data_IF_021121689087
#
_entry.id   IF_021121689087
#
_cell.length_a   1.000
_cell.length_b   1.000
_cell.length_c   1.000
_cell.angle_alpha   90.00
_cell.angle_beta   90.00
_cell.angle_gamma   90.00
#
_symmetry.space_group_name_H-M   'P 1'
#
loop_
_entity.id
_entity.type
_entity.pdbx_description
1 polymer ?
#
# COMPACT_ATOMS: atom_id res chain seq x y z
N UNK A 1 13.38 -58.28 24.86
CA UNK A 1 12.53 -57.17 25.27
C UNK A 1 13.78 -55.97 24.49
N UNK A 2 13.00 -55.61 23.01
CA UNK A 2 13.66 -55.21 21.97
C UNK A 2 14.26 -53.89 22.42
N UNK A 3 15.63 -53.41 22.83
CA UNK A 3 15.62 -51.89 23.11
C UNK A 3 15.34 -50.84 21.79
N UNK A 4 14.35 -49.94 21.97
CA UNK A 4 14.42 -49.07 20.59
C UNK A 4 15.64 -47.83 20.67
N UNK A 5 16.11 -47.78 19.15
CA UNK A 5 17.17 -47.47 19.34
C UNK A 5 17.15 -45.89 19.77
N UNK A 6 17.92 -45.10 20.38
CA UNK A 6 17.84 -43.61 20.91
C UNK A 6 17.78 -42.80 19.62
N UNK A 7 18.45 -43.14 18.45
CA UNK A 7 18.40 -42.16 17.57
C UNK A 7 16.47 -41.73 17.20
N UNK A 8 15.67 -42.87 17.05
CA UNK A 8 14.28 -42.57 16.94
C UNK A 8 13.59 -41.45 18.05
N UNK A 9 14.32 -41.12 18.94
CA UNK A 9 13.64 -40.30 20.08
C UNK A 9 14.88 -39.17 19.89
N UNK A 10 16.15 -39.13 19.53
CA UNK A 10 16.72 -38.06 19.38
C UNK A 10 15.76 -37.36 18.01
N UNK A 11 16.01 -37.62 16.58
CA UNK A 11 14.83 -37.23 15.78
C UNK A 11 13.68 -36.90 15.88
N UNK A 12 12.85 -37.45 16.79
CA UNK A 12 11.30 -37.08 16.72
C UNK A 12 11.83 -35.71 17.89
N UNK A 13 12.60 -36.16 18.52
CA UNK A 13 12.75 -35.26 19.34
C UNK A 13 12.76 -33.66 19.03
N UNK A 14 14.05 -34.00 17.92
CA UNK A 14 14.68 -32.61 17.38
C UNK A 14 13.89 -31.90 16.16
N UNK A 15 12.44 -32.69 15.73
CA UNK A 15 11.66 -32.21 14.69
C UNK A 15 10.32 -31.30 15.57
N UNK A 16 9.89 -32.28 16.75
CA UNK A 16 8.97 -31.61 17.51
C UNK A 16 10.05 -30.27 17.98
N UNK A 17 10.82 -30.41 18.86
CA UNK A 17 11.37 -28.79 19.33
C UNK A 17 11.59 -27.99 17.74
N UNK A 18 12.03 -28.57 16.64
CA UNK A 18 11.57 -27.70 15.41
C UNK A 18 10.66 -27.06 15.15
N UNK A 19 9.62 -27.91 14.84
CA UNK A 19 8.27 -27.51 14.83
C UNK A 19 7.70 -26.25 16.03
N UNK A 20 7.71 -26.63 17.25
CA UNK A 20 7.53 -26.04 18.31
C UNK A 20 8.10 -24.69 17.53
N UNK A 21 9.52 -24.61 17.84
CA UNK A 21 10.48 -23.19 17.92
C UNK A 21 9.27 -22.51 16.14
N UNK A 22 9.84 -23.49 15.27
CA UNK A 22 8.93 -22.68 14.06
C UNK A 22 7.38 -22.36 14.40
N UNK A 23 6.19 -23.08 15.05
CA UNK A 23 5.42 -22.54 15.43
C UNK A 23 5.24 -21.13 16.22
N UNK A 24 6.05 -21.02 17.44
CA UNK A 24 6.06 -19.78 18.10
C UNK A 24 7.04 -18.54 17.15
N UNK A 25 7.94 -19.16 16.37
CA UNK A 25 8.55 -17.64 15.53
C UNK A 25 7.39 -17.58 14.74
N UNK A 26 6.33 -18.30 14.47
CA UNK A 26 5.39 -17.73 13.33
C UNK A 26 4.37 -17.10 13.90
N UNK A 27 4.23 -17.09 15.69
CA UNK A 27 2.91 -16.39 16.55
C UNK A 27 3.74 -14.67 16.42
N UNK A 28 4.92 -14.99 16.48
CA UNK A 28 6.06 -13.94 16.64
C UNK A 28 5.35 -13.19 15.42
N UNK A 29 6.08 -13.63 14.24
CA UNK A 29 5.84 -12.67 12.92
C UNK A 29 4.67 -12.35 12.35
N UNK A 30 3.35 -13.36 12.97
CA UNK A 30 2.02 -13.01 12.25
C UNK A 30 1.73 -11.92 11.99
N UNK A 31 2.10 -11.26 13.85
CA UNK A 31 1.89 -9.52 14.12
C UNK A 31 2.41 -8.73 13.01
N UNK A 32 3.40 -8.98 12.80
CA UNK A 32 4.11 -8.48 12.12
C UNK A 32 4.21 -8.43 10.45
N UNK A 33 3.24 -9.27 9.96
CA UNK A 33 3.37 -9.72 8.38
C UNK A 33 3.13 -8.18 7.38
N UNK A 34 2.04 -7.49 7.99
CA UNK A 34 2.13 -6.36 7.46
C UNK A 34 3.41 -5.40 7.21
N UNK A 35 4.02 -5.12 7.86
CA UNK A 35 5.01 -4.43 8.39
C UNK A 35 5.98 -4.95 7.21
N UNK A 36 6.60 -6.37 8.04
CA UNK A 36 7.62 -7.50 6.68
C UNK A 36 7.12 -7.47 5.37
N UNK A 37 5.78 -7.34 5.02
CA UNK A 37 5.23 -7.35 3.54
C UNK A 37 5.94 -5.92 3.07
N UNK A 38 5.42 -4.85 3.53
CA UNK A 38 5.92 -3.19 2.71
C UNK A 38 6.98 -3.21 3.20
N UNK A 39 7.98 -3.63 4.12
CA UNK A 39 9.50 -3.43 4.08
C UNK A 39 9.77 -4.44 2.87
N UNK A 40 9.64 -5.88 2.68
CA UNK A 40 10.16 -6.34 1.75
C UNK A 40 9.53 -5.75 0.03
N UNK A 41 8.23 -5.23 -0.39
CA UNK A 41 8.14 -4.78 -1.00
C UNK A 41 8.85 -3.78 -1.70
N UNK A 42 8.91 -2.77 -0.78
CA UNK A 42 10.15 -1.48 -0.49
C UNK A 42 11.50 -1.80 -0.46
N UNK A 43 11.54 -3.00 -0.12
CA UNK A 43 13.02 -3.34 -0.15
C UNK A 43 13.23 -3.90 -1.95
N UNK A 44 12.82 -5.03 -2.09
CA UNK A 44 12.40 -4.67 -3.71
C UNK A 44 12.77 -4.06 -5.03
N UNK A 45 12.00 -2.98 -4.55
CA UNK A 45 12.08 -1.29 -5.12
C UNK A 45 12.87 -0.49 -5.49
N UNK A 46 13.36 -0.56 -3.64
CA UNK A 46 14.71 -0.03 -3.78
C UNK A 46 15.77 -0.61 -3.44
N UNK A 47 15.83 -1.78 -4.20
CA UNK A 47 17.29 -2.75 -4.47
C UNK A 47 18.06 -2.20 -5.48
N UNK A 48 18.12 -2.26 -6.78
CA UNK A 48 18.53 -1.46 -7.79
C UNK A 48 18.69 -0.27 -7.09
N UNK A 49 18.55 0.97 -6.32
CA UNK A 49 19.64 1.81 -5.95
C UNK A 49 20.01 1.85 -4.86
N UNK A 50 19.98 0.82 -3.73
CA UNK A 50 20.33 0.33 -2.72
C UNK A 50 21.82 -0.34 -3.91
N UNK A 51 22.13 -0.86 -4.71
CA UNK A 51 23.09 -1.47 -5.54
C UNK A 51 24.20 -0.68 -5.78
N UNK A 52 23.13 0.52 -6.57
CA UNK A 52 24.41 1.30 -7.01
C UNK A 52 24.77 2.39 -5.58
N UNK A 53 24.15 2.89 -4.72
CA UNK A 53 24.52 3.45 -3.58
C UNK A 53 25.80 2.89 -3.38
N UNK A 54 25.34 1.26 -2.96
CA UNK A 54 26.77 0.58 -2.41
C UNK A 54 27.80 0.61 -3.26
N UNK A 55 27.76 0.85 -4.67
CA UNK A 55 29.16 0.96 -5.41
C UNK A 55 29.81 2.42 -5.28
N UNK A 56 28.82 3.21 -5.26
CA UNK A 56 29.35 4.63 -4.78
C UNK A 56 29.69 4.76 -3.58
N UNK A 57 28.97 4.29 -2.57
CA UNK A 57 29.93 4.28 -1.51
C UNK A 57 31.11 3.23 -1.06
N UNK A 58 32.02 2.42 -2.61
CA UNK A 58 33.22 1.61 -2.32
C UNK A 58 33.16 0.40 -1.35
N UNK A 59 31.28 -0.19 -1.96
CA UNK A 59 31.02 -1.66 -1.13
C UNK A 59 30.59 -1.61 0.37
N UNK A 60 30.46 -0.19 0.87
CA UNK A 60 29.50 0.22 1.85
C UNK A 60 28.33 -0.06 2.20
N UNK A 61 27.95 -1.31 2.17
CA UNK A 61 26.09 -1.79 2.15
C UNK A 61 25.56 -1.07 3.84
N UNK A 62 25.72 -1.05 4.34
CA UNK A 62 24.96 -0.44 6.06
C UNK A 62 25.25 0.97 5.40
N UNK A 63 25.87 1.92 4.67
CA UNK A 63 26.07 3.27 4.59
C UNK A 63 24.79 3.18 3.73
N UNK A 64 24.96 2.87 2.61
CA UNK A 64 23.82 2.85 1.59
C UNK A 64 22.20 2.33 2.04
N UNK A 65 22.33 1.16 2.63
CA UNK A 65 20.94 1.00 3.65
C UNK A 65 20.32 1.97 4.43
N UNK A 66 21.36 2.33 5.56
CA UNK A 66 21.20 3.22 6.19
C UNK A 66 20.51 4.97 5.09
N UNK A 67 21.00 5.32 4.84
CA UNK A 67 20.90 5.89 3.76
C UNK A 67 19.00 6.09 3.52
N UNK A 68 19.07 5.22 2.55
CA UNK A 68 17.95 4.69 1.63
C UNK A 68 16.92 4.49 2.73
N UNK A 69 17.21 3.93 3.56
CA UNK A 69 15.83 3.70 4.72
C UNK A 69 15.85 5.32 5.53
N UNK A 70 16.68 6.00 6.01
CA UNK A 70 16.58 7.56 6.18
C UNK A 70 15.77 8.12 5.20
N UNK A 71 15.83 8.10 3.85
CA UNK A 71 15.02 8.73 2.79
C UNK A 71 13.29 8.48 2.85
N UNK A 72 13.61 7.04 2.96
CA UNK A 72 12.11 6.23 2.34
C UNK A 72 10.62 6.89 3.02
N UNK A 73 11.34 7.46 4.50
CA UNK A 73 10.05 8.76 5.11
C UNK A 73 9.56 9.89 4.55
N UNK A 74 10.43 10.13 3.81
CA UNK A 74 10.39 11.42 2.49
C UNK A 74 9.90 10.96 1.65
N UNK A 75 10.63 10.18 1.23
CA UNK A 75 9.28 9.45 -0.53
C UNK A 75 8.09 8.93 -0.71
N UNK A 76 8.16 8.95 1.12
CA UNK A 76 6.56 8.08 1.54
C UNK A 76 5.67 9.12 1.67
N UNK A 77 5.94 10.31 2.75
CA UNK A 77 5.40 10.69 3.66
C UNK A 77 4.89 12.11 2.98
N UNK A 78 6.13 12.24 1.64
CA UNK A 78 5.90 14.10 0.98
C UNK A 78 4.61 14.00 0.29
N UNK A 79 4.60 12.43 -0.78
CA UNK A 79 2.90 12.58 -1.55
C UNK A 79 1.89 12.62 -0.71
N UNK A 80 1.66 11.72 0.30
CA UNK A 80 1.15 11.55 0.86
C UNK A 80 0.64 13.45 1.87
N UNK A 81 1.74 13.33 2.12
CA UNK A 81 1.31 15.06 2.90
C UNK A 81 0.27 16.23 1.88
N UNK A 82 1.29 16.36 0.49
CA UNK A 82 0.20 17.28 -0.35
C UNK A 82 -0.80 16.61 -0.51
N UNK A 83 -1.27 15.52 -0.70
CA UNK A 83 -2.24 14.76 -0.49
C UNK A 83 -3.25 14.73 0.48
N UNK A 84 -3.07 14.85 1.75
CA UNK A 84 -3.65 15.14 3.05
C UNK A 84 -3.63 16.48 2.81
N UNK A 85 -2.77 17.49 2.41
CA UNK A 85 -3.32 18.69 2.52
C UNK A 85 -4.01 19.59 1.68
N UNK A 86 -4.45 18.24 0.34
CA UNK A 86 -5.47 18.92 -0.74
C UNK A 86 -6.90 18.39 -0.27
N UNK A 87 -6.15 17.12 -0.14
CA UNK A 87 -8.31 16.91 1.06
C UNK A 87 -8.79 17.78 1.83
N UNK A 88 -7.72 17.94 3.31
CA UNK A 88 -8.52 18.87 3.76
C UNK A 88 -8.69 20.19 3.50
N UNK A 89 -8.14 20.96 2.72
CA UNK A 89 -8.38 22.10 1.77
C UNK A 89 -9.85 22.00 0.64
N UNK A 90 -9.81 20.50 0.60
CA UNK A 90 -11.30 20.69 -0.61
C UNK A 90 -12.11 20.20 0.63
N UNK A 91 -12.43 19.54 1.62
CA UNK A 91 -13.35 19.18 2.30
C UNK A 91 -13.44 20.46 3.09
N UNK A 92 -12.81 21.41 3.50
CA UNK A 92 -13.17 23.13 4.41
C UNK A 92 -13.90 23.73 3.66
N UNK A 93 -13.26 23.49 2.30
CA UNK A 93 -14.51 24.29 1.09
C UNK A 93 -15.31 23.94 0.80
N UNK A 94 -15.76 22.47 1.08
CA UNK A 94 -17.00 22.18 0.30
C UNK A 94 -17.65 21.93 1.92
N UNK A 95 -17.60 21.54 3.59
CA UNK A 95 -17.90 22.61 4.86
C UNK A 95 -18.33 23.52 4.56
N UNK A 96 -17.70 24.46 4.32
CA UNK A 96 -17.89 26.25 4.48
C UNK A 96 -18.81 26.49 3.17
N UNK A 97 -19.03 25.68 1.81
CA UNK A 97 -20.09 26.06 1.17
C UNK A 97 -21.47 25.31 1.24
N UNK A 98 -21.49 23.99 1.97
CA UNK A 98 -22.85 23.76 2.35
C UNK A 98 -22.74 24.23 3.98
N UNK A 99 -22.46 24.89 4.61
CA UNK A 99 -22.95 25.80 5.83
C UNK A 99 -23.54 27.20 5.46
N UNK A 100 -22.91 27.43 4.00
CA UNK A 100 -23.46 28.89 3.71
C UNK A 100 -24.57 28.90 2.73
N UNK A 101 -25.22 27.48 2.05
CA UNK A 101 -26.19 27.22 1.29
C UNK A 101 -27.08 26.47 1.72
N UNK A 102 -27.87 26.81 2.67
CA UNK A 102 -28.61 25.47 3.66
C UNK A 102 -29.69 25.14 2.80
N UNK A 103 -29.62 25.29 1.35
CA UNK A 103 -30.30 23.95 0.77
C UNK A 103 -29.88 23.94 -0.82
N UNK A 104 -28.99 23.05 -0.79
CA UNK A 104 -28.21 22.37 -2.01
C UNK A 104 -29.36 21.53 -2.61
N UNK A 105 -30.49 21.62 -3.39
CA UNK A 105 -31.13 20.83 -4.06
C UNK A 105 -30.56 20.18 -4.92
N UNK A 106 -30.64 18.96 -5.01
CA UNK A 106 -29.27 18.18 -6.18
C UNK A 106 -30.10 18.80 -7.68
N UNK A 107 -31.09 19.36 -7.46
CA UNK A 107 -31.73 19.76 -9.16
C UNK A 107 -30.22 21.18 -9.56
N UNK A 108 -30.04 22.21 -8.83
CA UNK A 108 -29.47 22.79 -9.45
C UNK A 108 -27.97 23.13 -9.54
N UNK A 109 -27.51 21.30 -9.37
CA UNK A 109 -26.18 20.98 -9.52
C UNK A 109 -26.16 20.50 -11.20
N UNK A 110 -27.52 19.72 -11.02
CA UNK A 110 -27.94 18.48 -12.24
C UNK A 110 -27.69 20.16 -13.37
N UNK A 111 -28.27 21.16 -13.15
CA UNK A 111 -28.62 22.71 -14.29
C UNK A 111 -27.85 22.92 -14.15
N UNK A 112 -26.37 23.13 -13.67
CA UNK A 112 -25.48 23.67 -13.60
C UNK A 112 -24.42 22.66 -14.38
N UNK A 113 -24.78 21.59 -14.64
CA UNK A 113 -23.90 20.23 -15.18
C UNK A 113 -24.45 20.40 -17.02
N UNK A 114 -25.78 20.65 -16.85
CA UNK A 114 -26.27 20.63 -18.46
C UNK A 114 -26.12 21.47 -19.53
N UNK A 115 -25.30 22.89 -18.86
CA UNK A 115 -24.39 23.91 -19.39
C UNK A 115 -23.44 23.69 -20.44
N UNK A 116 -22.55 22.46 -19.99
CA UNK A 116 -21.32 22.30 -20.70
C UNK A 116 -21.57 21.35 -22.13
N UNK A 117 -21.04 21.56 -23.20
CA UNK A 117 -21.72 20.28 -24.41
C UNK A 117 -21.05 19.61 -24.27
N UNK A 118 -19.81 19.24 -23.55
CA UNK A 118 -19.22 18.14 -23.67
C UNK A 118 -19.54 16.99 -22.80
N UNK A 119 -20.09 17.56 -21.96
CA UNK A 119 -21.52 16.61 -21.12
C UNK A 119 -22.55 16.49 -20.96
N UNK A 120 -23.16 17.35 -21.75
CA UNK A 120 -24.45 17.48 -22.22
C UNK A 120 -24.88 16.48 -22.72
N UNK A 121 -24.11 16.04 -23.83
CA UNK A 121 -24.51 14.96 -24.68
C UNK A 121 -24.35 13.58 -23.83
N UNK A 122 -22.78 13.47 -22.80
CA UNK A 122 -22.86 12.39 -22.23
C UNK A 122 -23.64 11.72 -21.56
N UNK A 123 -24.23 13.29 -20.11
CA UNK A 123 -25.86 13.12 -19.52
C UNK A 123 -26.35 12.92 -20.26
N UNK A 124 -27.15 13.44 -21.84
CA UNK A 124 -28.07 12.68 -22.90
C UNK A 124 -28.05 11.02 -22.97
N UNK A 125 -27.14 10.66 -23.52
CA UNK A 125 -26.93 9.10 -23.81
C UNK A 125 -26.69 8.74 -22.01
N UNK A 126 -26.07 8.89 -21.20
CA UNK A 126 -26.75 8.19 -19.77
C UNK A 126 -28.07 8.51 -19.42
N UNK A 127 -28.93 9.75 -19.45
CA UNK A 127 -30.56 9.28 -19.55
C UNK A 127 -31.02 8.51 -20.57
N UNK A 128 -30.54 8.16 -21.31
CA UNK A 128 -31.18 7.34 -22.71
C UNK A 128 -31.05 6.04 -22.35
N UNK A 129 -29.89 6.11 -22.16
CA UNK A 129 -29.31 4.40 -22.23
C UNK A 129 -28.89 4.01 -20.74
N UNK A 130 -28.85 4.43 -19.60
CA UNK A 130 -28.69 4.01 -18.19
C UNK A 130 -29.73 3.51 -17.24
N UNK A 131 -29.97 2.38 -16.81
CA UNK A 131 -30.46 2.21 -15.75
C UNK A 131 -30.46 2.69 -14.57
N UNK A 132 -29.73 3.85 -14.39
CA UNK A 132 -29.01 4.90 -13.28
C UNK A 132 -30.06 5.68 -13.50
N UNK A 133 -31.00 5.63 -12.05
CA UNK A 133 -31.74 7.30 -12.02
C UNK A 133 -31.12 8.17 -11.17
N UNK A 134 -31.21 9.43 -11.73
CA UNK A 134 -30.44 10.55 -11.14
C UNK A 134 -31.18 10.83 -9.25
N UNK A 135 -31.81 9.76 -9.36
CA UNK A 135 -32.45 9.70 -7.53
C UNK A 135 -30.82 8.32 -7.09
N UNK A 136 -30.29 7.50 -7.86
CA UNK A 136 -29.58 6.40 -7.60
C UNK A 136 -28.28 7.40 -7.17
N UNK A 137 -27.45 8.30 -8.03
CA UNK A 137 -26.80 9.56 -8.16
C UNK A 137 -26.73 10.14 -6.67
N UNK A 138 -28.11 10.56 -6.68
CA UNK A 138 -28.11 11.40 -5.21
C UNK A 138 -27.71 10.23 -3.81
N UNK A 139 -28.00 9.24 -3.98
CA UNK A 139 -28.69 8.39 -2.84
C UNK A 139 -27.16 7.83 -2.69
N UNK A 140 -26.29 7.09 -3.74
CA UNK A 140 -24.79 7.32 -3.44
C UNK A 140 -24.01 8.48 -2.94
N UNK A 141 -23.86 9.60 -3.69
CA UNK A 141 -23.87 10.79 -2.92
C UNK A 141 -23.69 11.19 -1.74
N UNK A 142 -24.80 11.39 -1.76
CA UNK A 142 -25.27 11.71 0.34
C UNK A 142 -25.07 10.49 1.10
N UNK A 143 -24.90 9.07 0.68
CA UNK A 143 -24.63 7.92 1.19
C UNK A 143 -22.71 7.99 1.57
N UNK A 144 -22.68 8.72 0.44
CA UNK A 144 -21.07 8.68 0.67
C UNK A 144 -20.26 9.36 1.31
N UNK A 145 -21.03 10.74 1.60
CA UNK A 145 -20.52 11.97 1.90
C UNK A 145 -21.11 11.55 3.84
N UNK A 146 -22.06 11.17 3.81
CA UNK A 146 -22.73 10.59 5.28
C UNK A 146 -21.82 9.52 5.90
N UNK A 147 -21.29 8.59 4.97
CA UNK A 147 -20.36 7.89 5.42
C UNK A 147 -19.01 8.31 6.28
N UNK A 148 -18.45 9.09 5.17
CA UNK A 148 -17.07 10.32 5.33
C UNK A 148 -17.22 11.51 6.45
N UNK A 149 -18.28 12.03 6.92
CA UNK A 149 -18.53 12.49 8.08
C UNK A 149 -19.08 11.71 9.04
N UNK A 150 -19.30 10.36 9.12
CA UNK A 150 -19.67 9.39 10.06
C UNK A 150 -18.22 9.02 10.32
N UNK A 151 -17.08 8.54 9.50
CA UNK A 151 -15.68 7.79 9.81
C UNK A 151 -15.14 9.52 10.21
N UNK A 152 -15.39 10.20 9.93
CA UNK A 152 -14.90 11.88 10.29
C UNK A 152 -14.92 11.62 11.60
N UNK A 153 -15.99 11.44 12.21
CA UNK A 153 -16.77 11.82 13.60
C UNK A 153 -16.35 10.87 14.58
N UNK A 154 -16.14 9.17 14.11
CA UNK A 154 -15.96 8.35 14.56
C UNK A 154 -14.03 8.55 15.09
N UNK A 155 -13.35 9.86 14.53
CA UNK A 155 -11.92 9.97 15.08
C UNK A 155 -11.67 10.26 16.32
N UNK A 156 -12.71 10.73 16.75
CA UNK A 156 -12.45 11.29 18.24
C UNK A 156 -12.11 10.71 19.23
N UNK A 157 -12.15 9.04 19.18
CA UNK A 157 -11.27 8.32 20.55
C UNK A 157 -10.26 7.75 20.08
N UNK A 158 -11.29 6.38 19.32
CA UNK A 158 -10.23 5.29 18.62
C UNK A 158 -9.36 5.47 18.07
N UNK A 159 -9.20 6.38 16.99
CA UNK A 159 -8.37 7.44 16.49
C UNK A 159 -6.35 7.53 17.04
N UNK A 160 -6.79 7.47 17.99
CA UNK A 160 -5.55 8.10 18.84
C UNK A 160 -4.55 6.66 18.99
N UNK A 161 -5.21 5.51 19.87
CA UNK A 161 -5.07 4.42 19.41
C UNK A 161 -4.15 3.74 17.99
N UNK A 162 -5.10 4.26 17.34
CA UNK A 162 -4.50 3.39 15.76
C UNK A 162 -4.00 4.17 15.31
N UNK A 163 -3.68 5.21 15.18
CA UNK A 163 -2.74 6.42 15.06
C UNK A 163 -1.01 5.94 15.73
N UNK A 164 -0.84 5.62 16.90
CA UNK A 164 -0.04 5.17 17.66
C UNK A 164 0.66 3.96 16.84
N UNK A 165 -0.41 3.12 17.13
CA UNK A 165 -0.25 1.75 16.25
C UNK A 165 0.60 1.63 15.03
N UNK A 166 0.15 3.05 13.62
CA UNK A 166 -0.02 2.84 12.69
C UNK A 166 1.84 3.43 12.55
N UNK A 167 2.47 4.36 13.40
CA UNK A 167 3.10 5.30 14.02
C UNK A 167 4.48 4.21 13.87
N UNK A 168 4.00 3.38 14.65
CA UNK A 168 4.71 2.05 15.46
C UNK A 168 5.26 1.28 14.29
N UNK A 169 3.98 0.59 13.79
CA UNK A 169 4.10 -0.44 12.45
C UNK A 169 4.75 0.53 11.41
N UNK A 170 4.59 1.81 11.04
CA UNK A 170 5.57 2.24 10.00
C UNK A 170 7.19 2.70 10.70
N UNK A 171 7.87 2.47 11.79
CA UNK A 171 9.17 2.35 12.22
C UNK A 171 9.79 1.13 12.36
N UNK A 172 8.62 -0.08 12.33
CA UNK A 172 9.38 -1.03 12.74
C UNK A 172 9.50 -1.98 11.03
N UNK A 173 8.41 -1.23 10.28
CA UNK A 173 8.38 -1.63 9.01
C UNK A 173 9.92 -0.72 8.20
N UNK A 174 10.65 0.55 8.51
CA UNK A 174 11.51 1.09 8.25
C UNK A 174 12.68 0.65 8.56
N UNK A 175 12.44 -0.25 10.14
CA UNK A 175 13.46 -0.87 10.71
C UNK A 175 13.78 -2.51 10.03
N UNK A 176 12.85 -2.81 9.48
CA UNK A 176 12.55 -3.87 8.93
C UNK A 176 13.36 -4.31 7.17
N UNK A 177 12.95 -2.85 6.44
CA UNK A 177 13.23 -2.20 5.41
C UNK A 177 15.31 -2.16 5.22
N UNK A 178 15.60 -1.65 6.48
CA UNK A 178 16.92 -1.50 6.67
C UNK A 178 17.63 -2.90 6.66
N UNK A 179 17.11 -4.13 7.30
CA UNK A 179 17.76 -5.05 7.81
C UNK A 179 17.58 -5.84 5.98
N UNK A 180 16.67 -5.75 5.44
CA UNK A 180 16.54 -6.45 4.18
C UNK A 180 17.33 -5.58 3.01
N UNK A 181 17.44 -4.64 3.14
CA UNK A 181 18.69 -3.87 2.15
C UNK A 181 19.66 -3.95 2.45
N UNK A 182 20.00 -4.24 3.92
CA UNK A 182 21.83 -4.66 4.16
C UNK A 182 22.26 -6.24 3.85
N UNK A 183 21.96 -6.50 4.46
CA UNK A 183 21.34 -8.23 4.36
C UNK A 183 20.70 -9.26 3.87
N UNK A 184 19.61 -8.34 2.86
CA UNK A 184 18.65 -9.30 1.94
C UNK A 184 19.71 -10.54 1.10
N UNK A 185 20.84 -10.48 0.66
CA UNK A 185 21.55 -11.12 -0.01
C UNK A 185 22.31 -12.25 0.96
N UNK A 186 22.62 -12.22 1.89
CA UNK A 186 22.66 -13.07 3.51
C UNK A 186 21.31 -14.03 3.63
N UNK A 187 20.18 -13.72 3.92
CA UNK A 187 19.16 -13.90 4.18
C UNK A 187 18.42 -14.75 2.76
N UNK A 188 18.34 -14.43 1.35
CA UNK A 188 18.24 -15.08 0.43
C UNK A 188 19.29 -15.90 0.51
N UNK A 189 20.25 -16.06 0.59
CA UNK A 189 21.84 -17.89 0.63
C UNK A 189 21.15 -18.40 1.97
N UNK A 190 20.96 -17.78 3.41
CA UNK A 190 20.72 -18.61 4.34
C UNK A 190 19.39 -19.52 3.79
N UNK A 191 18.33 -18.94 3.02
CA UNK A 191 16.49 -19.65 3.05
C UNK A 191 17.12 -20.25 1.58
N UNK A 192 18.26 -20.29 0.57
CA UNK A 192 18.10 -21.48 -0.22
C UNK A 192 19.27 -22.33 0.39
N UNK A 193 19.74 -22.40 1.36
CA UNK A 193 20.59 -23.53 1.84
C UNK A 193 19.97 -24.69 2.59
N UNK A 194 18.52 -24.33 2.71
CA UNK A 194 17.43 -25.70 3.04
C UNK A 194 16.78 -26.03 1.91
N UNK A 195 16.87 -25.52 1.07
CA UNK A 195 16.66 -25.75 -0.28
C UNK A 195 17.59 -27.49 -0.45
N UNK A 196 17.23 -28.28 -0.60
CA UNK A 196 17.79 -29.94 -1.08
C UNK A 196 17.43 -29.97 -2.69
N UNK A 197 18.29 -29.32 -3.41
CA UNK A 197 18.27 -28.63 -5.01
C UNK A 197 19.71 -28.83 -5.22
N UNK A 198 19.68 -29.60 -6.15
CA UNK A 198 21.16 -28.90 -7.37
C UNK A 198 21.36 -27.70 -7.56
N UNK A 199 23.03 -27.29 -7.13
CA UNK A 199 23.27 -25.84 -7.05
C UNK A 199 23.01 -25.43 -8.03
N UNK A 200 22.98 -25.51 -9.36
CA UNK A 200 22.59 -24.62 -10.78
C UNK A 200 21.21 -24.51 -10.80
N UNK A 201 20.57 -25.67 -10.79
CA UNK A 201 19.09 -25.43 -11.00
C UNK A 201 18.37 -24.55 -9.74
N UNK A 202 18.87 -24.85 -8.44
CA UNK A 202 18.71 -23.65 -7.11
C UNK A 202 18.74 -22.31 -7.65
N UNK A 203 20.06 -21.93 -8.17
CA UNK A 203 20.24 -20.35 -8.67
C UNK A 203 19.55 -19.83 -9.91
N UNK A 204 19.42 -20.81 -10.80
CA UNK A 204 17.70 -20.47 -11.76
C UNK A 204 16.52 -19.74 -11.32
N UNK A 205 16.12 -21.08 -10.06
CA UNK A 205 14.66 -21.10 -9.63
C UNK A 205 14.50 -19.49 -8.67
N UNK A 206 15.62 -19.83 -7.94
CA UNK A 206 15.67 -18.35 -7.17
C UNK A 206 15.92 -17.05 -8.23
N UNK A 207 16.84 -16.84 -9.17
CA UNK A 207 16.66 -15.78 -10.07
C UNK A 207 14.80 -15.38 -10.51
N UNK A 208 14.55 -16.51 -11.00
CA UNK A 208 13.25 -16.70 -11.68
C UNK A 208 12.58 -16.33 -10.62
N UNK A 209 12.29 -16.53 -9.09
CA UNK A 209 11.27 -15.94 -8.39
C UNK A 209 11.79 -14.76 -8.30
N UNK A 210 12.56 -14.15 -7.86
CA UNK A 210 13.04 -12.83 -7.77
C UNK A 210 12.50 -12.15 -8.81
N UNK A 211 12.58 -12.27 -10.12
CA UNK A 211 12.56 -11.29 -11.18
C UNK A 211 10.67 -11.37 -11.64
N UNK A 212 10.37 -12.42 -11.16
CA UNK A 212 8.49 -12.74 -11.11
C UNK A 212 8.11 -11.62 -9.68
N UNK A 213 8.44 -11.70 -8.99
CA UNK A 213 7.99 -10.98 -7.88
C UNK A 213 8.47 -9.45 -8.14
N UNK A 214 9.67 -8.83 -8.47
CA UNK A 214 9.78 -8.00 -8.80
C UNK A 214 9.20 -6.90 -9.95
N UNK A 215 9.12 -8.12 -10.94
CA UNK A 215 8.29 -7.97 -12.31
C UNK A 215 6.38 -7.72 -11.55
N UNK A 216 5.29 -7.96 -10.91
CA UNK A 216 4.66 -8.38 -9.99
C UNK A 216 4.68 -6.65 -9.56
N UNK A 217 5.46 -6.83 -8.78
CA UNK A 217 5.48 -5.07 -7.88
C UNK A 217 5.63 -4.20 -8.46
N UNK A 218 6.72 -4.01 -9.42
CA UNK A 218 7.09 -2.82 -10.26
C UNK A 218 5.72 -2.67 -11.01
N UNK A 219 5.15 -3.87 -12.03
CA UNK A 219 3.88 -3.98 -12.36
C UNK A 219 2.55 -2.96 -12.29
N UNK A 220 2.52 -3.38 -10.59
CA UNK A 220 0.95 -3.10 -9.39
C UNK A 220 1.67 -1.46 -9.78
N UNK A 221 2.75 -1.42 -9.22
CA UNK A 221 3.11 0.23 -8.89
C UNK A 221 2.56 1.04 -10.15
N UNK A 222 3.56 0.93 -11.19
CA UNK A 222 3.47 1.35 -12.46
C UNK A 222 1.40 1.90 -13.04
N UNK A 223 0.81 0.24 -12.91
CA UNK A 223 -0.43 0.60 -13.07
C UNK A 223 -1.28 0.99 -12.21
N UNK A 224 -0.94 0.92 -10.67
CA UNK A 224 -1.63 2.08 -9.77
C UNK A 224 -1.31 3.60 -10.07
N UNK A 225 -0.09 4.13 -10.79
CA UNK A 225 0.57 5.43 -10.85
C UNK A 225 -0.62 5.77 -11.98
N UNK A 226 -0.62 4.68 -13.32
CA UNK A 226 -1.36 5.07 -14.27
C UNK A 226 -2.82 5.38 -14.46
N UNK A 227 -3.20 4.48 -13.52
CA UNK A 227 -4.64 4.38 -12.88
C UNK A 227 -5.12 5.85 -12.52
N UNK A 228 -4.41 6.04 -11.29
CA UNK A 228 -4.41 7.40 -10.51
C UNK A 228 -4.44 8.60 -11.44
N UNK A 229 -3.57 8.96 -12.29
CA UNK A 229 -2.98 9.73 -13.41
C UNK A 229 -4.66 9.69 -14.41
N UNK A 230 -5.16 8.45 -15.04
CA UNK A 230 -6.43 8.79 -15.80
C UNK A 230 -7.59 8.99 -15.04
N UNK A 231 -7.75 8.79 -13.41
CA UNK A 231 -8.65 9.46 -12.56
C UNK A 231 -8.88 10.73 -12.24
N UNK A 232 -7.31 11.00 -12.06
CA UNK A 232 -7.24 12.21 -11.66
C UNK A 232 -7.22 13.26 -12.69
N UNK A 233 -7.48 12.96 -14.00
CA UNK A 233 -7.17 13.95 -15.04
C UNK A 233 -8.84 13.92 -15.76
N UNK A 234 -9.44 12.77 -15.67
CA UNK A 234 -10.73 12.15 -15.71
C UNK A 234 -11.65 13.26 -14.98
N UNK A 235 -11.47 13.42 -13.29
CA UNK A 235 -12.60 14.20 -12.49
C UNK A 235 -12.00 15.86 -13.05
N UNK A 236 -10.49 16.05 -13.22
CA UNK A 236 -10.01 17.25 -13.86
C UNK A 236 -10.76 17.85 -15.07
N UNK A 237 -11.07 17.13 -16.04
CA UNK A 237 -12.07 17.16 -17.51
C UNK A 237 -13.66 17.63 -17.18
N UNK A 238 -13.59 16.38 -15.94
CA UNK A 238 -15.20 16.77 -16.02
C UNK A 238 -15.53 18.00 -15.06
N UNK A 239 -14.77 18.30 -14.59
CA UNK A 239 -14.90 20.05 -13.45
C UNK A 239 -15.44 19.73 -12.05
N UNK A 240 -14.97 18.31 -11.86
CA UNK A 240 -15.56 17.48 -10.33
C UNK A 240 -14.80 18.29 -9.51
N UNK A 241 -15.46 18.84 -7.83
CA UNK A 241 -14.73 18.71 -7.18
C UNK A 241 -13.18 17.73 -6.73
N UNK A 242 -12.36 18.00 -6.21
CA UNK A 242 -11.33 17.22 -5.89
C UNK A 242 -10.73 15.34 -6.92
N UNK A 243 -10.42 16.42 -8.04
CA UNK A 243 -9.62 15.29 -8.71
C UNK A 243 -8.57 14.66 -8.03
N UNK A 244 -7.52 15.26 -7.23
CA UNK A 244 -5.72 14.54 -7.12
C UNK A 244 -6.53 13.74 -5.96
N UNK A 245 -7.84 14.13 -5.23
CA UNK A 245 -8.27 12.74 -4.32
C UNK A 245 -8.84 11.39 -4.66
N UNK A 246 -9.47 11.70 -5.63
CA UNK A 246 -10.09 10.36 -6.52
C UNK A 246 -9.03 10.17 -7.37
N UNK A 247 -8.13 10.60 -7.45
CA UNK A 247 -6.77 10.29 -8.57
C UNK A 247 -6.03 8.90 -7.80
N UNK A 248 -5.99 9.48 -6.33
CA UNK A 248 -5.20 8.35 -5.45
C UNK A 248 -5.88 7.55 -4.91
N UNK A 249 -7.48 7.54 -4.69
CA UNK A 249 -8.02 6.41 -4.23
C UNK A 249 -8.51 5.22 -5.37
#
# INVERSE_FOLDING_TARGET
MALMPSEFYRRCFQIATAAILGYLLYRILHPLSGMLGWAAVLALILYPLQERLTRLFGGRRALSAALLTAITPFLVLAPLSVLTGAFVGQVTRLIEYLRGHSALSLAEVLERLSGYPIIGGAVGWVRENSWVSAAQFESWMTGGLQTLLRSAAAMGGDVALGAIGTVVGFFMMLFMLFFFLRDGGAMLEAVTRIIPVEGSRRARLIRYLLDVTRAVVFGSAVTALIQGLFVGAGFALVGLPSPVVFGVL
#
